data_IF_532778264770
#
_entry.id   IF_532778264770
#
_cell.length_a   1.000
_cell.length_b   1.000
_cell.length_c   1.000
_cell.angle_alpha   90.00
_cell.angle_beta   90.00
_cell.angle_gamma   90.00
#
_symmetry.space_group_name_H-M   'P 1'
#
loop_
_entity.id
_entity.type
_entity.pdbx_description
1 polymer ?
#
# COMPACT_ATOMS: atom_id res chain seq x y z
N UNK A 1 -40.67 -25.69 5.94
CA UNK A 1 -39.93 -24.93 6.53
C UNK A 1 -38.48 -24.33 6.61
N UNK A 2 -38.22 -23.16 6.30
CA UNK A 2 -36.56 -22.79 6.43
C UNK A 2 -36.26 -22.62 7.97
N UNK A 3 -35.58 -22.87 8.78
CA UNK A 3 -35.29 -22.80 10.11
C UNK A 3 -33.76 -23.01 10.40
N UNK A 4 -32.76 -22.46 11.01
CA UNK A 4 -31.79 -21.65 11.42
C UNK A 4 -31.49 -20.77 12.49
N UNK A 5 -30.31 -20.19 12.53
CA UNK A 5 -29.70 -19.04 13.56
C UNK A 5 -30.62 -17.60 13.05
N UNK A 6 -31.16 -16.76 14.26
CA UNK A 6 -31.60 -15.65 13.99
C UNK A 6 -30.94 -14.89 12.82
N UNK A 7 -30.03 -14.55 13.32
CA UNK A 7 -28.89 -13.33 12.68
C UNK A 7 -28.71 -13.98 11.15
N UNK A 8 -28.60 -15.34 10.92
CA UNK A 8 -28.35 -15.90 9.70
C UNK A 8 -29.61 -15.94 8.73
N UNK A 9 -31.13 -16.41 9.54
CA UNK A 9 -32.10 -16.11 8.84
C UNK A 9 -32.67 -14.62 8.60
N UNK A 10 -32.09 -13.31 9.25
CA UNK A 10 -32.52 -12.24 9.24
C UNK A 10 -31.74 -11.24 7.72
N UNK A 11 -30.35 -11.75 7.85
CA UNK A 11 -29.95 -11.60 6.73
C UNK A 11 -30.44 -12.03 5.62
N UNK A 12 -30.40 -13.87 5.30
CA UNK A 12 -31.19 -14.14 4.28
C UNK A 12 -32.55 -13.56 4.31
N UNK A 13 -33.01 -13.34 5.13
CA UNK A 13 -35.04 -12.40 4.93
C UNK A 13 -34.45 -10.79 4.69
N UNK A 14 -33.45 -10.04 4.31
CA UNK A 14 -33.14 -8.88 3.52
C UNK A 14 -32.63 -9.27 2.14
N UNK A 15 -31.91 -10.20 1.80
CA UNK A 15 -31.35 -10.57 0.41
C UNK A 15 -32.83 -11.41 -0.27
N UNK A 16 -33.37 -11.54 0.46
CA UNK A 16 -34.59 -12.63 -0.73
C UNK A 16 -35.77 -12.71 -0.56
N UNK A 17 -36.75 -12.59 -1.37
CA UNK A 17 -38.60 -12.74 -1.33
C UNK A 17 -38.69 -14.41 -1.45
N UNK A 18 -40.04 -14.14 -0.96
CA UNK A 18 -40.71 -15.61 -1.25
C UNK A 18 -40.79 -15.85 -2.58
N UNK A 19 -40.67 -16.96 -2.88
CA UNK A 19 -40.62 -17.44 -4.57
C UNK A 19 -41.73 -17.18 -5.37
N UNK A 20 -42.96 -17.69 -4.21
CA UNK A 20 -44.54 -17.97 -4.70
C UNK A 20 -45.01 -16.79 -4.84
N UNK A 21 -44.94 -15.56 -4.36
CA UNK A 21 -45.47 -14.59 -4.09
C UNK A 21 -44.62 -12.99 -4.09
N UNK A 22 -43.25 -13.42 -4.39
CA UNK A 22 -42.50 -12.04 -3.89
C UNK A 22 -42.66 -11.49 -2.61
N UNK A 23 -43.56 -12.28 -1.86
CA UNK A 23 -44.11 -11.63 -0.55
C UNK A 23 -42.95 -11.42 0.60
N UNK A 24 -42.64 -10.28 1.21
CA UNK A 24 -41.35 -9.63 2.04
C UNK A 24 -41.25 -11.09 3.05
N UNK A 25 -39.50 -11.03 3.40
CA UNK A 25 -39.94 -12.25 4.09
C UNK A 25 -39.30 -11.76 5.86
N UNK A 26 -39.74 -12.56 6.81
CA UNK A 26 -39.70 -12.09 7.83
C UNK A 26 -39.10 -13.45 9.00
N UNK A 27 -38.43 -13.23 9.90
CA UNK A 27 -38.12 -13.88 10.88
C UNK A 27 -38.87 -14.09 11.75
N UNK A 28 -39.23 -15.75 12.03
CA UNK A 28 -40.34 -15.76 13.16
C UNK A 28 -40.46 -16.77 14.26
N UNK A 29 -40.35 -16.85 15.36
CA UNK A 29 -40.23 -17.67 16.52
C UNK A 29 -41.12 -19.56 16.17
N UNK A 30 -40.80 -20.43 16.32
CA UNK A 30 -41.35 -21.61 16.33
C UNK A 30 -41.75 -22.20 17.82
N UNK A 31 -42.88 -22.22 18.51
CA UNK A 31 -42.83 -22.50 19.87
C UNK A 31 -43.12 -24.05 20.03
N UNK A 32 -43.09 -24.39 19.17
CA UNK A 32 -43.47 -26.21 19.29
C UNK A 32 -42.27 -26.75 19.13
N UNK A 33 -41.01 -26.29 18.10
CA UNK A 33 -39.59 -27.02 17.39
C UNK A 33 -38.99 -25.93 17.96
N UNK A 34 -39.25 -24.97 19.11
CA UNK A 34 -38.23 -23.80 19.48
C UNK A 34 -37.17 -23.31 18.86
N UNK A 35 -37.69 -23.29 17.86
CA UNK A 35 -36.24 -22.49 16.33
C UNK A 35 -37.05 -21.64 15.99
N UNK A 36 -36.27 -20.62 14.80
CA UNK A 36 -36.24 -19.21 14.41
C UNK A 36 -36.47 -20.26 12.67
N UNK A 37 -37.91 -19.55 12.26
CA UNK A 37 -37.77 -20.08 10.96
C UNK A 37 -38.17 -18.65 10.01
N UNK A 38 -38.47 -18.50 8.45
CA UNK A 38 -38.27 -17.14 7.63
C UNK A 38 -39.90 -17.63 7.52
N UNK A 39 -40.84 -16.94 7.62
CA UNK A 39 -41.70 -16.77 7.16
C UNK A 39 -42.18 -15.87 5.77
N UNK A 40 -43.07 -16.12 4.87
CA UNK A 40 -43.55 -15.30 4.08
C UNK A 40 -44.85 -13.80 4.58
N UNK A 41 -44.58 -12.70 4.39
CA UNK A 41 -45.93 -11.93 4.95
C UNK A 41 -46.83 -11.82 3.95
N UNK A 42 -47.10 -13.08 2.78
CA UNK A 42 -47.91 -13.34 2.61
C UNK A 42 -48.94 -14.40 2.24
N UNK A 43 -47.96 -15.63 1.93
CA UNK A 43 -48.72 -17.19 2.15
C UNK A 43 -48.16 -18.02 3.61
N UNK A 44 -47.72 -16.97 4.32
CA UNK A 44 -47.27 -17.35 5.97
C UNK A 44 -45.95 -18.42 5.65
N UNK A 45 -46.12 -19.84 5.32
CA UNK A 45 -45.14 -20.34 5.32
C UNK A 45 -43.62 -20.42 4.03
N UNK A 46 -43.23 -19.91 4.31
CA UNK A 46 -42.14 -20.02 2.82
C UNK A 46 -41.48 -20.73 3.08
N UNK A 47 -41.86 -21.37 1.77
CA UNK A 47 -40.92 -22.86 1.46
C UNK A 47 -39.74 -23.26 -0.09
N UNK A 48 -39.43 -21.52 -0.42
CA UNK A 48 -38.78 -21.39 -1.39
C UNK A 48 -38.76 -19.86 -1.59
N UNK A 49 -37.59 -19.22 -1.83
CA UNK A 49 -36.94 -18.21 -1.75
C UNK A 49 -36.69 -17.98 -3.25
N UNK A 50 -36.31 -16.51 -3.63
CA UNK A 50 -35.73 -16.10 -4.78
C UNK A 50 -34.77 -14.70 -4.38
N UNK A 51 -33.82 -14.45 -4.97
CA UNK A 51 -32.47 -14.01 -4.25
C UNK A 51 -33.04 -12.94 -4.88
N UNK A 52 -33.24 -11.47 -4.48
CA UNK A 52 -33.47 -9.87 -5.15
C UNK A 52 -32.32 -9.41 -5.62
N UNK A 53 -32.08 -9.04 -6.60
CA UNK A 53 -30.06 -8.45 -6.97
C UNK A 53 -30.07 -7.04 -6.59
N UNK A 54 -29.43 -6.52 -5.91
CA UNK A 54 -28.68 -5.61 -5.37
C UNK A 54 -28.91 -4.55 -6.52
N UNK A 55 -29.29 -3.22 -6.12
CA UNK A 55 -29.17 -2.41 -7.70
C UNK A 55 -28.14 -2.05 -8.64
N UNK A 56 -27.24 -2.56 -7.41
CA UNK A 56 -25.85 -2.34 -7.85
C UNK A 56 -25.19 -3.64 -8.81
N UNK A 57 -26.00 -4.90 -8.40
CA UNK A 57 -25.69 -6.46 -9.69
C UNK A 57 -26.73 -5.90 -10.54
N UNK A 58 -27.73 -5.57 -10.58
CA UNK A 58 -28.73 -5.02 -11.61
C UNK A 58 -28.05 -3.98 -12.63
N UNK A 59 -27.37 -3.38 -11.97
CA UNK A 59 -26.64 -2.47 -12.85
C UNK A 59 -25.47 -2.90 -13.48
N UNK A 60 -24.78 -3.56 -13.29
CA UNK A 60 -23.62 -4.36 -13.31
C UNK A 60 -23.96 -5.42 -14.45
N UNK A 61 -25.26 -6.04 -14.74
CA UNK A 61 -26.10 -6.87 -15.37
C UNK A 61 -26.31 -6.25 -16.59
N UNK A 62 -26.82 -5.04 -16.69
CA UNK A 62 -27.11 -4.55 -17.71
C UNK A 62 -28.87 -4.17 -17.43
N UNK A 63 -29.12 -4.64 -16.49
CA UNK A 63 -31.05 -4.16 -16.23
C UNK A 63 -31.13 -3.07 -15.64
N UNK A 64 -30.57 -2.09 -15.56
CA UNK A 64 -31.19 -0.82 -15.05
C UNK A 64 -32.94 -0.82 -14.86
N UNK A 65 -33.35 -0.63 -14.15
CA UNK A 65 -35.06 -0.01 -13.96
C UNK A 65 -34.88 1.47 -14.51
N UNK A 66 -35.96 1.53 -15.66
CA UNK A 66 -36.37 3.00 -16.33
C UNK A 66 -36.90 3.53 -14.96
N UNK A 67 -36.48 4.91 -15.27
CA UNK A 67 -37.36 6.19 -14.54
C UNK A 67 -36.44 6.87 -13.58
N UNK A 68 -36.84 7.79 -11.98
CA UNK A 68 -35.63 8.01 -11.50
C UNK A 68 -34.64 8.00 -11.11
N UNK A 69 -34.54 6.36 -11.06
CA UNK A 69 -33.12 5.57 -10.20
C UNK A 69 -32.21 5.39 -11.35
N UNK A 70 -32.42 5.23 -12.75
CA UNK A 70 -31.54 5.55 -13.71
C UNK A 70 -31.08 6.90 -14.27
N UNK A 71 -32.17 8.27 -13.79
CA UNK A 71 -31.73 9.27 -13.62
C UNK A 71 -30.56 9.55 -12.72
N UNK A 72 -30.92 9.45 -11.75
CA UNK A 72 -30.02 9.69 -10.61
C UNK A 72 -28.32 8.93 -10.60
N UNK A 73 -28.51 7.77 -11.36
CA UNK A 73 -27.07 7.19 -11.32
C UNK A 73 -26.41 7.42 -12.68
N UNK A 74 -27.12 8.66 -13.76
CA UNK A 74 -26.85 9.16 -14.72
C UNK A 74 -26.09 10.42 -14.34
N UNK A 75 -27.05 11.27 -13.43
CA UNK A 75 -26.83 12.39 -13.04
C UNK A 75 -25.55 12.39 -12.17
N UNK A 76 -25.33 10.98 -10.56
CA UNK A 76 -24.31 10.48 -10.27
C UNK A 76 -22.61 10.54 -11.32
N UNK A 77 -23.00 9.80 -12.29
CA UNK A 77 -21.94 9.37 -12.89
C UNK A 77 -21.38 11.10 -13.87
N UNK A 78 -22.47 11.60 -14.05
CA UNK A 78 -22.32 12.80 -14.98
C UNK A 78 -21.56 13.87 -14.07
N UNK A 79 -22.26 13.88 -12.45
CA UNK A 79 -21.30 14.60 -11.34
C UNK A 79 -20.11 14.11 -11.31
N UNK A 80 -19.53 12.72 -10.96
CA UNK A 80 -18.85 11.98 -10.89
C UNK A 80 -17.46 12.45 -12.16
N UNK A 81 -18.12 12.51 -13.49
CA UNK A 81 -17.45 13.07 -14.64
C UNK A 81 -16.80 14.34 -14.43
N UNK A 82 -17.70 15.18 -14.01
CA UNK A 82 -17.60 16.88 -14.10
C UNK A 82 -16.94 17.00 -12.58
N UNK A 83 -16.59 16.47 -11.71
CA UNK A 83 -15.86 15.96 -10.36
C UNK A 83 -14.63 15.65 -10.77
N UNK A 84 -14.29 14.80 -11.76
CA UNK A 84 -12.80 14.18 -12.10
C UNK A 84 -11.85 15.63 -12.27
N UNK A 85 -11.30 16.45 -11.96
CA UNK A 85 -10.67 17.20 -12.20
C UNK A 85 -10.10 17.04 -13.43
N UNK A 86 -10.20 17.78 -14.93
CA UNK A 86 -9.81 17.80 -16.15
C UNK A 86 -8.01 17.37 -15.76
N UNK A 87 -8.04 16.72 -16.35
CA UNK A 87 -6.56 15.73 -15.55
C UNK A 87 -5.70 17.15 -15.61
N UNK A 88 -4.95 17.53 -14.46
CA UNK A 88 -3.81 18.78 -14.48
C UNK A 88 -3.23 18.51 -15.34
N UNK A 89 -3.43 18.91 -16.63
CA UNK A 89 -2.02 19.21 -17.54
C UNK A 89 -0.65 19.12 -17.22
N UNK A 90 -0.04 17.71 -16.99
CA UNK A 90 1.37 17.47 -16.15
C UNK A 90 2.17 18.75 -16.74
N UNK A 91 2.51 19.68 -16.39
CA UNK A 91 3.86 20.56 -16.77
C UNK A 91 4.71 19.11 -16.39
N UNK A 92 5.62 18.87 -16.90
CA UNK A 92 6.40 17.82 -17.07
C UNK A 92 7.71 18.56 -16.93
N UNK A 93 7.61 18.07 -15.57
CA UNK A 93 9.26 18.76 -14.94
C UNK A 93 9.79 17.48 -15.41
N UNK A 94 10.78 17.67 -16.23
CA UNK A 94 11.69 16.95 -17.28
C UNK A 94 12.43 16.24 -15.99
N UNK A 95 11.77 15.11 -16.26
CA UNK A 95 13.37 13.87 -15.20
C UNK A 95 12.93 13.86 -13.96
N UNK A 96 12.07 14.97 -13.53
CA UNK A 96 11.34 14.50 -11.57
C UNK A 96 10.22 12.98 -12.05
N UNK A 97 10.28 12.31 -11.03
CA UNK A 97 9.25 11.21 -11.15
C UNK A 97 7.60 11.67 -10.92
N UNK A 98 7.58 11.39 -11.75
CA UNK A 98 5.87 11.61 -11.79
C UNK A 98 4.81 10.90 -11.20
N UNK A 99 5.10 9.91 -10.73
CA UNK A 99 4.20 9.06 -9.66
C UNK A 99 5.18 8.80 -8.37
N UNK A 100 4.22 8.56 -7.52
CA UNK A 100 4.69 7.57 -5.93
C UNK A 100 5.21 6.28 -6.23
N UNK A 101 6.53 6.15 -6.15
CA UNK A 101 6.85 4.80 -6.20
C UNK A 101 6.54 3.72 -4.91
N UNK A 102 6.07 4.39 -4.20
CA UNK A 102 5.50 3.08 -2.98
C UNK A 102 3.97 2.49 -3.96
N UNK A 103 3.12 3.82 -4.19
CA UNK A 103 1.63 3.60 -4.52
C UNK A 103 1.80 3.45 -5.76
N UNK A 104 2.25 3.74 -7.02
CA UNK A 104 2.39 4.01 -8.14
C UNK A 104 1.21 5.46 -9.05
N UNK A 105 0.65 5.90 -7.82
CA UNK A 105 -0.06 7.03 -7.86
C UNK A 105 0.61 8.03 -8.90
N UNK A 106 0.03 8.39 -9.77
CA UNK A 106 0.36 9.85 -10.25
C UNK A 106 0.17 11.16 -9.65
N UNK A 107 1.45 12.23 -9.52
CA UNK A 107 1.59 13.00 -8.31
C UNK A 107 1.07 13.89 -8.45
N UNK A 108 0.59 14.88 -7.92
CA UNK A 108 -0.63 16.09 -8.06
C UNK A 108 0.86 16.98 -7.95
N UNK A 109 0.15 18.33 -9.23
CA UNK A 109 1.93 18.68 -9.58
C UNK A 109 2.43 19.62 -8.01
N UNK A 110 1.30 19.78 -7.08
CA UNK A 110 1.80 20.62 -5.73
C UNK A 110 2.85 19.71 -5.20
N UNK A 111 2.41 18.42 -5.13
CA UNK A 111 3.71 17.09 -4.35
C UNK A 111 4.84 17.11 -5.44
N UNK A 112 4.93 17.47 -6.68
CA UNK A 112 6.11 17.75 -7.48
C UNK A 112 6.76 18.70 -6.92
N UNK A 113 6.42 19.43 -6.61
CA UNK A 113 6.40 21.09 -6.32
C UNK A 113 6.96 21.19 -4.94
N UNK A 114 6.92 20.50 -3.81
CA UNK A 114 6.80 19.99 -2.92
C UNK A 114 8.14 19.22 -2.55
N UNK A 115 8.43 18.26 -3.34
CA UNK A 115 9.55 17.20 -3.43
C UNK A 115 10.56 17.94 -4.00
N UNK A 116 10.69 18.64 -5.21
CA UNK A 116 11.57 19.74 -5.60
C UNK A 116 12.11 20.69 -4.68
N UNK A 117 11.07 21.49 -3.56
CA UNK A 117 11.71 22.08 -2.71
C UNK A 117 11.89 21.93 -1.53
N UNK A 118 11.65 20.39 -1.37
CA UNK A 118 12.60 19.51 -0.15
C UNK A 118 13.93 19.31 -0.81
N UNK A 119 14.33 18.96 -2.03
CA UNK A 119 15.26 18.22 -2.24
C UNK A 119 16.42 19.58 -2.22
N UNK A 120 15.82 20.28 -3.10
CA UNK A 120 16.33 21.97 -2.97
C UNK A 120 17.07 22.63 -1.70
N UNK A 121 16.48 22.11 -0.37
CA UNK A 121 16.93 22.63 1.12
C UNK A 121 18.04 21.70 1.07
N UNK A 122 18.02 20.45 0.72
CA UNK A 122 19.56 19.41 1.23
C UNK A 122 20.48 19.69 -0.10
N UNK A 123 20.73 20.35 -1.23
CA UNK A 123 21.34 20.42 -1.72
C UNK A 123 20.92 19.28 -3.19
N UNK A 124 19.79 18.89 -3.15
CA UNK A 124 19.73 17.40 -3.93
C UNK A 124 19.02 17.62 -4.99
N UNK A 125 18.93 16.69 -6.29
CA UNK A 125 18.31 16.74 -7.34
C UNK A 125 17.73 15.34 -7.22
N UNK A 126 15.96 15.63 -7.87
CA UNK A 126 14.68 14.95 -7.88
C UNK A 126 15.13 14.07 -9.26
N UNK A 127 15.43 15.42 -10.18
CA UNK A 127 15.56 14.45 -11.79
C UNK A 127 16.79 13.41 -11.71
N UNK A 128 17.77 13.84 -10.90
CA UNK A 128 18.77 12.49 -10.97
C UNK A 128 18.62 11.30 -10.04
N UNK A 129 17.09 11.40 -9.56
CA UNK A 129 17.09 10.04 -8.55
C UNK A 129 17.19 10.46 -7.27
N UNK A 130 18.06 11.49 -6.75
CA UNK A 130 18.54 11.99 -5.46
C UNK A 130 17.46 11.61 -4.48
N UNK A 131 16.16 12.09 -4.80
CA UNK A 131 14.96 11.80 -4.23
C UNK A 131 14.16 11.59 -5.00
N UNK A 132 12.99 10.49 -4.18
CA UNK A 132 11.80 10.08 -4.77
C UNK A 132 10.43 10.58 -3.90
N UNK A 133 9.14 10.31 -3.88
CA UNK A 133 8.19 10.05 -3.23
C UNK A 133 7.94 8.57 -3.06
N UNK A 134 7.84 8.20 -1.77
CA UNK A 134 7.67 6.97 -1.23
C UNK A 134 6.52 6.42 -0.11
N UNK A 135 4.86 6.46 -0.54
CA UNK A 135 3.81 6.58 0.58
C UNK A 135 3.77 7.86 0.58
N UNK A 136 3.62 8.62 -0.16
CA UNK A 136 3.43 10.01 -0.21
C UNK A 136 4.37 11.20 1.06
N UNK A 137 5.45 10.10 1.17
CA UNK A 137 6.52 11.16 2.26
C UNK A 137 7.63 11.16 0.92
N UNK A 138 8.80 12.16 1.07
CA UNK A 138 10.24 12.33 0.30
C UNK A 138 11.05 11.39 0.82
N UNK A 139 11.36 10.51 0.30
CA UNK A 139 12.45 9.25 0.34
C UNK A 139 13.96 9.52 -0.44
N UNK A 140 15.01 9.64 0.55
CA UNK A 140 15.97 10.07 -0.23
C UNK A 140 17.11 8.37 -0.32
N UNK A 141 17.09 8.74 -1.61
CA UNK A 141 17.96 7.19 -2.29
C UNK A 141 19.53 7.22 -2.01
N UNK A 142 19.56 5.85 -2.33
CA UNK A 142 21.31 5.73 -1.90
C UNK A 142 22.07 6.46 -2.79
N UNK A 143 21.68 6.89 -4.10
CA UNK A 143 22.57 7.85 -5.10
C UNK A 143 22.30 9.24 -4.47
N UNK A 144 20.95 9.52 -3.45
CA UNK A 144 21.12 10.52 -3.29
C UNK A 144 22.05 10.92 -1.72
N UNK A 145 22.34 10.21 -0.83
CA UNK A 145 23.62 9.77 0.45
C UNK A 145 25.17 9.54 -0.15
N UNK A 146 24.92 9.14 -1.48
CA UNK A 146 26.27 8.68 -1.91
C UNK A 146 26.68 10.38 -2.82
N UNK A 147 25.94 10.79 -3.45
CA UNK A 147 26.40 12.38 -4.17
C UNK A 147 26.55 13.23 -2.78
N UNK A 148 25.66 13.05 -1.77
CA UNK A 148 25.79 13.80 -0.70
C UNK A 148 27.03 14.07 0.18
N UNK A 149 27.71 12.11 0.56
CA UNK A 149 28.44 12.36 0.83
C UNK A 149 29.95 12.95 0.12
N UNK A 150 29.48 12.41 -1.46
CA UNK A 150 30.66 13.38 -2.37
C UNK A 150 30.84 14.69 -1.70
N UNK A 151 29.89 16.07 -1.34
CA UNK A 151 29.88 16.78 -1.65
C UNK A 151 31.04 17.17 -0.19
N UNK A 152 30.62 16.47 0.87
CA UNK A 152 31.00 16.43 2.25
C UNK A 152 32.59 16.49 2.58
N UNK A 153 33.12 16.21 0.98
CA UNK A 153 34.51 16.17 0.97
C UNK A 153 35.56 15.19 2.12
N UNK A 154 34.89 14.55 2.95
CA UNK A 154 36.25 13.91 3.86
C UNK A 154 35.75 12.52 3.18
N UNK A 155 37.05 11.75 2.92
CA UNK A 155 37.93 10.53 2.07
C UNK A 155 36.80 9.85 2.92
N UNK A 156 36.45 8.52 2.49
CA UNK A 156 35.79 7.59 2.84
C UNK A 156 35.27 5.89 1.96
N UNK A 157 35.67 5.15 2.97
CA UNK A 157 35.84 4.16 1.64
C UNK A 157 34.28 3.18 2.71
N UNK A 158 33.45 2.65 1.75
CA UNK A 158 32.32 1.98 1.90
C UNK A 158 32.71 0.38 1.40
N UNK A 159 32.55 -0.71 2.79
CA UNK A 159 32.30 -2.22 3.07
C UNK A 159 31.59 -2.97 3.23
N UNK A 160 31.24 -3.42 2.13
CA UNK A 160 29.78 -4.33 2.03
C UNK A 160 30.01 -5.94 2.37
N UNK A 161 29.75 -6.32 2.91
CA UNK A 161 29.43 -8.20 3.13
C UNK A 161 28.25 -8.77 3.40
N UNK A 162 27.59 -9.83 3.04
CA UNK A 162 26.92 -10.67 3.53
C UNK A 162 26.88 -10.93 5.50
N UNK A 163 26.08 -11.32 5.94
CA UNK A 163 26.36 -11.14 7.44
C UNK A 163 26.93 -12.59 7.56
N UNK A 164 27.80 -13.30 8.22
CA UNK A 164 28.34 -14.54 8.67
C UNK A 164 27.28 -15.59 9.73
N UNK A 165 27.36 -16.53 9.18
CA UNK A 165 26.27 -17.50 10.11
C UNK A 165 25.96 -17.31 11.75
N UNK A 166 27.10 -17.29 12.01
CA UNK A 166 27.47 -16.69 13.28
C UNK A 166 27.08 -15.82 13.89
N UNK A 167 26.88 -14.50 13.28
CA UNK A 167 26.45 -13.25 13.32
C UNK A 167 24.82 -13.07 13.14
N UNK A 168 24.06 -14.21 12.74
CA UNK A 168 23.02 -14.06 13.04
C UNK A 168 22.38 -14.55 14.16
N UNK A 169 22.69 -15.17 15.06
CA UNK A 169 22.35 -15.31 16.66
C UNK A 169 22.58 -14.17 16.92
N UNK A 170 23.71 -13.50 17.19
CA UNK A 170 23.38 -11.86 17.78
C UNK A 170 22.59 -10.92 17.47
N UNK A 171 22.14 -11.00 16.06
CA UNK A 171 21.26 -9.50 15.37
C UNK A 171 20.05 -10.30 15.50
N UNK A 172 19.47 -11.65 16.05
CA UNK A 172 18.12 -12.01 15.94
C UNK A 172 17.94 -12.60 14.52
N UNK A 173 18.40 -13.02 13.90
CA UNK A 173 17.91 -12.71 12.46
C UNK A 173 17.52 -13.97 12.15
N UNK A 174 16.60 -14.53 11.78
CA UNK A 174 15.52 -15.71 11.58
C UNK A 174 16.04 -16.63 10.11
N UNK A 175 16.30 -17.82 10.66
CA UNK A 175 16.55 -19.29 9.26
C UNK A 175 15.83 -18.71 8.12
N UNK A 176 17.14 -18.61 7.19
CA UNK A 176 15.91 -18.15 5.67
C UNK A 176 15.75 -16.54 5.63
N UNK A 177 16.36 -16.16 6.18
CA UNK A 177 16.53 -14.39 5.81
C UNK A 177 18.06 -14.01 5.32
N UNK A 178 17.88 -13.21 4.39
CA UNK A 178 19.33 -12.78 3.86
C UNK A 178 19.37 -11.17 4.55
N UNK A 179 20.62 -11.22 5.43
CA UNK A 179 21.15 -10.02 5.76
C UNK A 179 22.86 -9.59 5.31
N UNK A 180 22.51 -8.27 5.44
CA UNK A 180 24.01 -7.59 4.94
C UNK A 180 24.21 -6.21 6.24
N UNK A 181 25.98 -6.86 6.11
CA UNK A 181 26.38 -5.22 7.06
C UNK A 181 27.22 -4.70 6.22
N UNK A 182 27.36 -3.19 6.37
CA UNK A 182 27.81 -2.16 5.39
C UNK A 182 28.93 -1.57 6.49
N UNK A 183 30.09 -1.12 6.32
CA UNK A 183 30.49 -0.13 7.13
C UNK A 183 31.41 0.69 6.42
N UNK A 184 30.72 2.20 6.35
CA UNK A 184 31.25 3.37 6.17
C UNK A 184 32.86 3.60 7.21
N UNK A 185 33.91 3.45 6.55
CA UNK A 185 35.24 4.47 7.50
C UNK A 185 35.91 5.76 6.93
N UNK A 186 35.78 6.53 7.81
CA UNK A 186 36.45 7.86 7.48
C UNK A 186 38.42 7.74 7.61
N UNK A 187 38.79 8.11 6.43
CA UNK A 187 40.07 8.33 6.73
C UNK A 187 40.61 9.07 7.73
N UNK A 188 41.63 8.34 8.06
CA UNK A 188 42.50 8.85 9.36
C UNK A 188 41.72 9.02 10.86
N UNK A 189 40.61 8.75 10.95
CA UNK A 189 39.82 9.36 12.61
C UNK A 189 39.65 7.74 13.00
N UNK A 190 39.87 6.33 12.60
CA UNK A 190 39.85 5.39 12.91
C UNK A 190 38.01 5.44 13.12
N UNK A 191 37.50 5.95 13.10
CA UNK A 191 36.06 6.20 13.45
C UNK A 191 35.33 5.31 12.18
N UNK A 192 34.35 4.26 12.86
CA UNK A 192 33.59 4.01 11.51
C UNK A 192 31.79 3.78 11.72
N UNK A 193 30.63 3.38 10.84
CA UNK A 193 30.29 3.19 11.42
C UNK A 193 28.99 2.20 10.51
N UNK A 194 28.38 1.58 11.17
CA UNK A 194 27.53 0.26 10.23
C UNK A 194 26.02 0.69 10.15
N UNK A 195 25.68 -0.15 8.95
CA UNK A 195 24.33 -0.48 8.62
C UNK A 195 24.03 -1.76 8.28
N UNK A 196 22.68 -2.30 9.17
CA UNK A 196 22.59 -3.46 8.48
C UNK A 196 21.03 -3.44 7.80
N UNK A 197 20.92 -4.10 6.77
CA UNK A 197 19.91 -4.65 6.02
C UNK A 197 19.41 -5.75 5.85
N UNK A 198 18.02 -5.85 6.09
CA UNK A 198 17.85 -7.89 6.18
C UNK A 198 16.48 -7.39 5.22
N UNK A 199 16.42 -8.93 4.69
CA UNK A 199 15.55 -8.82 3.63
C UNK A 199 14.28 -10.79 4.53
N UNK A 200 13.60 -10.31 5.06
CA UNK A 200 12.83 -11.15 5.88
C UNK A 200 12.36 -12.82 4.75
N UNK A 201 12.06 -13.91 5.45
CA UNK A 201 11.61 -14.75 4.39
C UNK A 201 10.07 -14.34 4.28
N UNK A 202 9.23 -13.46 5.27
CA UNK A 202 8.06 -13.35 4.85
C UNK A 202 7.99 -11.86 3.27
N UNK A 203 8.85 -11.39 3.65
CA UNK A 203 8.81 -10.54 2.67
C UNK A 203 8.52 -10.81 1.48
N UNK A 204 9.67 -12.02 1.49
CA UNK A 204 9.81 -12.41 0.12
C UNK A 204 8.67 -13.17 -0.31
N UNK A 205 8.22 -13.45 0.60
CA UNK A 205 7.02 -14.87 0.11
C UNK A 205 5.58 -13.95 0.28
N UNK A 206 5.48 -12.78 0.97
CA UNK A 206 4.31 -11.50 1.31
C UNK A 206 3.51 -11.27 -0.47
N UNK A 207 2.26 -11.92 -0.51
CA UNK A 207 1.56 -11.83 -1.73
C UNK A 207 0.86 -10.16 -1.12
N UNK A 208 0.53 -9.76 -2.73
CA UNK A 208 0.06 -8.43 -2.40
C UNK A 208 -1.77 -8.71 -2.13
N UNK A 209 -1.89 -7.63 -1.37
CA UNK A 209 -3.51 -7.70 -1.01
C UNK A 209 -4.31 -7.60 -2.17
N UNK A 210 -3.89 -6.81 -2.93
CA UNK A 210 -4.89 -6.71 -4.01
C UNK A 210 -4.92 -7.38 -5.09
N UNK A 211 -3.39 -7.71 -5.10
CA UNK A 211 -3.99 -9.28 -5.92
C UNK A 211 -3.09 -10.79 -5.62
N UNK A 212 -3.95 -11.19 -5.26
CA UNK A 212 -3.40 -12.45 -3.57
C UNK A 212 -2.57 -13.20 -4.99
N UNK A 213 -2.89 -13.52 -6.05
CA UNK A 213 -1.67 -14.26 -7.12
C UNK A 213 -0.63 -14.16 -7.47
N UNK A 214 0.12 -12.36 -7.29
CA UNK A 214 1.56 -11.98 -7.52
C UNK A 214 1.71 -12.23 -5.86
N UNK A 215 3.30 -11.72 -5.94
CA UNK A 215 3.81 -11.40 -4.81
C UNK A 215 3.71 -10.03 -4.89
N UNK A 216 3.50 -9.51 -2.83
CA UNK A 216 3.81 -7.73 -2.82
C UNK A 216 4.93 -7.23 -3.88
N UNK A 217 6.27 -7.97 -3.59
CA UNK A 217 7.65 -7.42 -3.90
C UNK A 217 8.12 -8.10 -4.74
N UNK A 218 8.12 -8.22 -5.98
CA UNK A 218 8.66 -9.21 -6.93
C UNK A 218 10.24 -9.17 -6.82
N UNK A 219 10.89 -8.01 -6.77
CA UNK A 219 12.38 -7.39 -7.23
C UNK A 219 12.59 -7.95 -5.93
N UNK A 220 12.37 -7.98 -4.58
CA UNK A 220 12.55 -8.76 -3.21
C UNK A 220 12.57 -10.22 -3.28
N UNK A 221 11.50 -10.62 -3.57
CA UNK A 221 11.55 -12.31 -4.58
C UNK A 221 12.83 -12.87 -5.72
N UNK A 222 12.85 -11.70 -6.18
CA UNK A 222 13.71 -12.20 -7.45
C UNK A 222 15.44 -12.10 -6.50
N UNK A 223 15.68 -10.87 -6.05
CA UNK A 223 16.88 -10.61 -5.52
C UNK A 223 17.29 -10.24 -4.01
N UNK A 224 16.63 -10.97 -3.46
CA UNK A 224 16.67 -10.06 -1.65
C UNK A 224 18.08 -9.69 -1.69
N UNK A 225 19.39 -11.22 -1.87
CA UNK A 225 20.97 -10.13 -1.41
C UNK A 225 21.19 -8.97 -1.52
N UNK A 226 20.74 -8.77 -2.75
CA UNK A 226 20.88 -7.28 -3.60
C UNK A 226 20.16 -5.88 -2.87
N UNK A 227 18.81 -6.23 -2.32
CA UNK A 227 17.86 -5.69 -1.54
C UNK A 227 18.43 -6.04 0.02
N UNK A 228 18.76 -6.48 0.40
CA UNK A 228 19.66 -6.61 1.91
C UNK A 228 20.87 -6.07 1.91
N UNK A 229 22.07 -6.13 0.78
CA UNK A 229 23.04 -4.96 0.22
C UNK A 229 22.38 -3.31 0.70
N UNK A 230 21.40 -3.13 -0.14
CA UNK A 230 21.29 -2.41 -0.68
C UNK A 230 20.54 -1.00 0.83
N UNK A 231 20.00 -1.98 1.53
CA UNK A 231 19.32 -1.36 3.11
C UNK A 231 20.53 -1.42 3.55
N UNK A 232 21.99 -1.93 3.78
CA UNK A 232 22.72 -1.87 4.68
C UNK A 232 23.64 -0.65 4.50
N UNK A 233 23.75 -0.63 2.83
CA UNK A 233 24.42 0.39 2.84
C UNK A 233 24.27 1.49 3.00
N UNK A 234 22.63 1.82 2.57
CA UNK A 234 21.37 2.99 2.77
C UNK A 234 21.74 3.63 4.39
N UNK A 235 21.30 2.31 5.14
CA UNK A 235 22.00 2.63 6.65
C UNK A 235 23.13 3.43 6.89
N UNK A 236 23.93 2.70 6.53
CA UNK A 236 25.20 3.03 7.01
C UNK A 236 25.70 4.52 6.76
N UNK A 237 25.41 4.78 5.20
CA UNK A 237 25.37 6.20 4.75
C UNK A 237 24.70 7.46 5.18
N UNK A 238 23.64 6.54 5.60
CA UNK A 238 22.48 8.24 6.88
C UNK A 238 23.28 8.42 7.86
N UNK A 239 23.95 6.91 8.56
CA UNK A 239 24.60 7.38 9.87
C UNK A 239 25.56 8.22 9.92
N UNK A 240 26.45 8.00 8.69
CA UNK A 240 27.78 8.69 8.69
C UNK A 240 27.80 9.91 7.70
N UNK A 241 26.25 10.53 6.62
CA UNK A 241 26.56 11.89 6.32
C UNK A 241 24.97 11.90 6.43
N UNK A 242 24.27 12.47 7.76
CA UNK A 242 23.31 12.33 8.04
C UNK A 242 22.74 13.64 7.17
N UNK A 243 21.68 13.93 6.76
CA UNK A 243 20.75 14.76 6.31
C UNK A 243 19.53 15.43 6.74
N UNK A 244 20.13 17.15 7.44
CA UNK A 244 18.91 17.70 7.96
C UNK A 244 18.81 17.53 9.35
N UNK A 245 19.91 17.00 10.14
CA UNK A 245 20.25 17.79 11.26
C UNK A 245 20.96 18.95 10.97
N UNK A 246 19.97 19.86 11.97
CA UNK A 246 20.62 21.26 12.24
C UNK A 246 22.10 21.08 12.63
N UNK A 247 23.42 21.32 12.13
CA UNK A 247 24.20 21.14 12.13
C UNK A 247 24.46 21.66 13.40
N UNK A 248 25.12 21.56 14.91
CA UNK A 248 25.14 22.16 16.38
C UNK A 248 26.54 22.91 16.40
N UNK A 249 26.62 24.24 15.39
CA UNK A 249 27.85 24.91 15.62
C UNK A 249 27.71 26.38 14.03
N UNK A 250 26.83 26.15 13.59
CA UNK A 250 27.07 27.13 12.30
C UNK A 250 26.21 27.91 12.84
N UNK A 251 26.18 28.43 14.13
CA UNK A 251 25.57 30.04 13.63
C UNK A 251 25.93 31.26 12.68
N UNK A 252 25.15 31.58 11.87
CA UNK A 252 25.99 32.45 10.86
C UNK A 252 24.94 34.05 11.14
#
# INVERSE_FOLDING_TARGET
MITGEYDQLRDLAEDNVCAADNGRLVVAWHKEQSCYYIKCGICGECKAMTRVMSLTEEHRAGNLPDGPVKDNVKKGIEKRAARLPTAPQAETFTGVPAADLGTGELLPREMVLALINYAGKYHLDPARGHVCLMYGRPYITIDGYLYHAAQDGRPYSIESRPLAPDEFGTYQIEAGSHAWISTVRFAGAGNYVTGLGIVTKEEMEAKSKRHPDQLAAPVVAAHPWQMAQKRAEWQALRRAFPIGEDKPGEEG
#
